data_IF_223454384600
#
_entry.id   IF_223454384600
#
_cell.length_a   1.000
_cell.length_b   1.000
_cell.length_c   1.000
_cell.angle_alpha   90.00
_cell.angle_beta   90.00
_cell.angle_gamma   90.00
#
_symmetry.space_group_name_H-M   'P 1'
#
loop_
_entity.id
_entity.type
_entity.pdbx_description
1 polymer ?
#
# COMPACT_ATOMS: atom_id res chain seq x y z
N UNK A 1 20.71 -29.40 9.15
CA UNK A 1 21.69 -29.09 8.47
C UNK A 1 21.97 -27.61 8.29
N UNK A 2 22.18 -26.32 8.38
CA UNK A 2 22.14 -25.30 8.36
C UNK A 2 22.30 -24.83 6.70
N UNK A 3 21.71 -24.04 5.81
CA UNK A 3 22.37 -23.89 4.49
C UNK A 3 22.95 -22.39 5.10
N UNK A 4 24.45 -22.32 4.44
CA UNK A 4 24.71 -21.01 5.08
C UNK A 4 26.04 -20.35 3.52
N UNK A 5 25.72 -19.48 3.17
CA UNK A 5 26.81 -18.47 2.09
C UNK A 5 27.37 -17.25 2.54
N UNK A 6 28.33 -17.28 2.13
CA UNK A 6 28.73 -16.07 2.70
C UNK A 6 28.29 -15.18 4.05
N UNK A 7 28.58 -16.11 5.33
CA UNK A 7 28.18 -16.33 6.13
C UNK A 7 26.53 -15.69 6.58
N UNK A 8 25.92 -16.01 5.60
CA UNK A 8 24.48 -15.49 5.89
C UNK A 8 23.70 -16.97 5.94
N UNK A 9 22.59 -17.29 6.72
CA UNK A 9 21.86 -18.34 7.31
C UNK A 9 20.83 -17.94 5.83
N UNK A 10 20.67 -19.08 4.49
CA UNK A 10 19.65 -18.72 3.56
C UNK A 10 18.35 -20.24 4.17
N UNK A 11 18.35 -21.06 4.83
CA UNK A 11 17.36 -21.94 5.32
C UNK A 11 18.29 -22.95 6.15
N UNK A 12 17.26 -24.30 6.23
CA UNK A 12 17.62 -25.75 7.28
C UNK A 12 17.23 -26.69 6.38
N UNK A 13 18.37 -27.04 5.83
CA UNK A 13 17.87 -29.01 5.47
C UNK A 13 17.29 -29.59 6.49
N UNK A 14 15.94 -30.42 6.53
CA UNK A 14 15.69 -31.00 7.57
C UNK A 14 15.71 -32.26 6.50
N UNK A 15 15.59 -33.38 7.32
CA UNK A 15 16.25 -34.40 6.62
C UNK A 15 15.30 -35.51 7.66
N UNK A 16 14.53 -36.49 7.49
CA UNK A 16 13.32 -37.13 7.82
C UNK A 16 13.50 -38.76 6.85
N UNK A 17 14.06 -39.81 8.23
CA UNK A 17 14.27 -41.23 7.93
C UNK A 17 12.70 -41.54 8.27
N UNK A 18 13.10 -42.89 7.58
CA UNK A 18 11.75 -43.74 8.18
C UNK A 18 11.75 -45.15 9.37
N UNK A 19 13.22 -44.95 9.80
CA UNK A 19 13.93 -45.76 10.68
C UNK A 19 14.55 -45.13 11.86
N UNK A 20 14.05 -45.61 12.80
CA UNK A 20 14.45 -44.94 14.02
C UNK A 20 15.91 -44.95 14.54
N UNK A 21 17.03 -44.62 13.62
CA UNK A 21 18.89 -45.02 14.03
C UNK A 21 18.98 -43.51 14.31
N UNK A 22 20.54 -43.67 14.33
CA UNK A 22 21.50 -42.51 14.13
C UNK A 22 21.74 -42.51 13.00
N UNK A 23 21.88 -41.05 12.83
CA UNK A 23 22.84 -41.03 11.77
C UNK A 23 24.52 -40.97 11.97
N UNK A 24 25.33 -41.91 11.22
CA UNK A 24 26.78 -41.69 11.02
C UNK A 24 27.51 -40.86 10.82
N UNK A 25 28.76 -40.02 10.53
CA UNK A 25 29.63 -39.31 10.42
C UNK A 25 29.79 -38.82 8.94
N UNK A 26 29.32 -40.53 8.12
CA UNK A 26 29.47 -40.08 6.98
C UNK A 26 28.13 -39.69 6.49
N UNK A 27 27.14 -39.87 7.21
CA UNK A 27 25.79 -39.20 6.57
C UNK A 27 25.58 -37.85 7.23
N UNK A 28 26.33 -37.69 8.47
CA UNK A 28 26.47 -36.21 8.90
C UNK A 28 27.22 -35.58 7.63
N UNK A 29 28.78 -35.96 7.34
CA UNK A 29 29.58 -35.28 6.32
C UNK A 29 28.91 -34.77 4.84
N UNK A 30 28.02 -36.00 4.53
CA UNK A 30 27.42 -36.09 3.31
C UNK A 30 25.87 -34.97 3.37
N UNK A 31 25.21 -34.81 4.01
CA UNK A 31 24.04 -33.96 4.50
C UNK A 31 24.96 -32.30 4.92
N UNK A 32 25.80 -32.18 5.22
CA UNK A 32 26.66 -30.99 5.44
C UNK A 32 27.10 -30.49 3.71
N UNK A 33 27.94 -30.96 3.09
CA UNK A 33 28.10 -31.16 1.52
C UNK A 33 27.20 -30.76 0.32
N UNK A 34 26.00 -31.64 0.83
CA UNK A 34 24.86 -31.09 0.48
C UNK A 34 24.18 -29.90 0.69
N UNK A 35 24.15 -29.18 2.09
CA UNK A 35 23.44 -28.19 2.28
C UNK A 35 24.49 -27.11 1.62
N UNK A 36 25.62 -27.10 1.64
CA UNK A 36 27.00 -26.35 0.70
C UNK A 36 26.50 -26.14 -0.73
N UNK A 37 26.38 -27.19 -1.29
CA UNK A 37 26.02 -27.32 -2.73
C UNK A 37 24.77 -26.85 -3.23
N UNK A 38 23.75 -27.34 -2.11
CA UNK A 38 22.53 -26.22 -2.21
C UNK A 38 22.65 -24.47 -2.11
N UNK A 39 23.08 -24.59 -0.88
CA UNK A 39 23.38 -22.42 -0.77
C UNK A 39 23.82 -21.91 -2.30
N UNK A 40 24.95 -22.65 -3.01
CA UNK A 40 25.54 -22.31 -4.00
C UNK A 40 24.24 -22.26 -5.14
N UNK A 41 23.68 -23.26 -5.84
CA UNK A 41 22.31 -22.99 -6.12
C UNK A 41 21.51 -22.28 -5.61
N UNK A 42 20.66 -22.03 -4.89
CA UNK A 42 19.78 -21.40 -4.03
C UNK A 42 20.60 -19.83 -4.68
N UNK A 43 21.56 -19.36 -4.06
CA UNK A 43 22.12 -18.23 -4.45
C UNK A 43 22.10 -17.49 -5.64
N UNK A 44 22.35 -18.55 -6.63
CA UNK A 44 22.41 -18.08 -7.95
C UNK A 44 20.69 -17.85 -8.87
N UNK A 45 20.12 -18.73 -8.33
CA UNK A 45 18.74 -18.81 -9.08
C UNK A 45 17.33 -18.58 -8.51
N UNK A 46 17.35 -18.33 -6.92
CA UNK A 46 16.19 -18.21 -5.72
C UNK A 46 15.80 -17.55 -4.90
N UNK A 47 16.38 -16.16 -5.28
CA UNK A 47 16.54 -15.25 -4.08
C UNK A 47 15.61 -14.30 -4.71
N UNK A 48 15.07 -14.15 -6.07
CA UNK A 48 14.52 -13.22 -6.85
C UNK A 48 12.88 -13.93 -7.28
N UNK A 49 13.12 -15.46 -7.98
CA UNK A 49 12.49 -15.92 -8.83
C UNK A 49 11.54 -17.12 -7.83
N UNK A 50 11.93 -17.30 -6.59
CA UNK A 50 10.58 -18.32 -6.21
C UNK A 50 10.13 -17.97 -4.92
N UNK A 51 10.94 -16.84 -4.35
CA UNK A 51 10.27 -15.76 -3.26
C UNK A 51 9.91 -14.52 -3.95
N UNK A 52 9.10 -13.99 -4.37
CA UNK A 52 9.09 -13.01 -5.13
C UNK A 52 9.62 -12.10 -4.32
N UNK A 53 10.16 -11.00 -4.91
CA UNK A 53 10.96 -9.66 -4.38
C UNK A 53 10.77 -9.32 -3.05
N UNK A 54 8.97 -9.19 -2.75
CA UNK A 54 8.16 -8.50 -2.03
C UNK A 54 7.60 -9.79 -1.31
N UNK A 55 7.35 -10.66 -1.21
CA UNK A 55 6.09 -11.95 -0.73
C UNK A 55 6.46 -11.99 0.94
N UNK A 56 5.67 -11.34 1.72
CA UNK A 56 5.63 -11.49 3.06
C UNK A 56 6.32 -10.20 3.50
N UNK A 57 6.63 -8.99 2.72
CA UNK A 57 7.59 -7.87 2.71
C UNK A 57 6.93 -6.75 3.39
N UNK A 58 7.59 -6.13 4.38
CA UNK A 58 6.98 -5.18 5.15
C UNK A 58 8.45 -3.40 4.27
N UNK A 59 7.12 -2.67 3.86
CA UNK A 59 7.98 -1.81 2.92
C UNK A 59 8.00 -0.34 3.79
N UNK A 60 8.51 0.59 4.58
CA UNK A 60 8.51 1.42 5.00
C UNK A 60 8.59 2.86 4.06
N UNK A 61 7.92 3.66 3.74
CA UNK A 61 7.36 5.00 3.13
C UNK A 61 6.87 6.12 3.88
N UNK A 62 6.76 7.18 3.14
CA UNK A 62 5.97 8.63 3.53
C UNK A 62 4.55 8.16 4.14
N UNK A 63 4.02 8.59 5.02
CA UNK A 63 2.28 9.00 4.75
C UNK A 63 2.14 9.83 3.98
N UNK A 64 1.32 10.02 3.19
CA UNK A 64 0.70 10.88 1.97
C UNK A 64 -0.57 11.32 2.75
N UNK A 65 -1.39 10.42 2.52
CA UNK A 65 -3.00 10.28 3.13
C UNK A 65 -3.15 9.12 4.01
N UNK A 66 -4.08 9.81 5.09
CA UNK A 66 -4.47 8.43 6.16
C UNK A 66 -5.40 7.27 5.71
N UNK A 67 -5.61 6.56 6.27
CA UNK A 67 -6.50 5.31 6.49
C UNK A 67 -6.18 4.38 5.74
N UNK A 68 -6.70 2.83 6.08
CA UNK A 68 -6.08 1.49 5.52
C UNK A 68 -6.79 0.94 4.63
N UNK A 69 -6.18 0.54 3.88
CA UNK A 69 -6.54 -0.21 2.30
C UNK A 69 -6.08 -1.79 2.25
N UNK A 70 -6.59 -2.46 1.84
CA UNK A 70 -6.80 -3.53 1.68
C UNK A 70 -7.38 -3.93 0.02
N UNK A 71 -6.41 -4.36 -1.27
CA UNK A 71 -6.87 -4.70 -2.33
C UNK A 71 -5.82 -5.14 -2.98
N UNK A 72 -6.24 -5.64 -3.97
CA UNK A 72 -4.60 -5.69 -4.79
C UNK A 72 -4.09 -5.35 -5.87
N UNK A 73 -3.30 -5.37 -5.84
CA UNK A 73 -2.41 -3.56 -6.83
C UNK A 73 -2.15 -3.92 -7.81
N UNK A 74 -2.65 -2.51 -8.43
CA UNK A 74 -2.96 -2.43 -10.35
C UNK A 74 -2.11 -1.43 -10.57
N UNK A 75 -0.92 -1.72 -11.25
CA UNK A 75 -0.25 -0.97 -12.72
C UNK A 75 -0.76 -0.73 -13.71
N UNK A 76 -1.39 0.50 -13.82
CA UNK A 76 -1.84 0.07 -15.39
C UNK A 76 -0.71 0.49 -16.53
N UNK A 77 -0.36 -0.76 -17.01
CA UNK A 77 0.06 -1.18 -18.58
C UNK A 77 -0.34 -0.90 -19.62
N UNK A 78 -1.47 -0.16 -19.62
CA UNK A 78 -2.37 -0.12 -21.02
C UNK A 78 -1.90 1.03 -21.68
N UNK A 79 -1.24 1.67 -21.30
CA UNK A 79 -0.80 3.05 -22.23
C UNK A 79 0.53 2.74 -23.01
N UNK A 80 0.83 2.67 -24.41
CA UNK A 80 2.01 2.28 -25.25
C UNK A 80 3.24 3.02 -24.70
N UNK A 81 4.06 2.50 -24.88
CA UNK A 81 5.50 4.05 -24.49
C UNK A 81 6.01 4.43 -26.09
N UNK A 82 6.09 5.77 -25.83
CA UNK A 82 6.71 6.50 -27.33
C UNK A 82 7.79 6.08 -27.64
N UNK A 83 8.54 5.45 -26.34
CA UNK A 83 10.17 4.70 -27.55
C UNK A 83 9.88 3.47 -27.73
N UNK A 84 8.40 2.91 -27.53
CA UNK A 84 8.59 1.11 -28.81
C UNK A 84 8.06 1.72 -30.13
N UNK A 85 7.41 3.06 -30.12
CA UNK A 85 7.32 3.55 -31.83
C UNK A 85 8.28 3.76 -32.49
N UNK A 86 8.50 2.91 -33.58
CA UNK A 86 9.43 2.92 -34.38
C UNK A 86 8.79 3.62 -35.52
N UNK A 87 9.94 4.33 -36.30
CA UNK A 87 9.22 4.52 -37.76
C UNK A 87 9.05 3.61 -38.64
N UNK A 88 8.01 3.98 -39.42
CA UNK A 88 7.42 3.33 -40.28
C UNK A 88 6.42 3.97 -40.94
N UNK A 89 6.25 3.44 -42.33
CA UNK A 89 5.51 4.08 -43.18
C UNK A 89 4.46 3.02 -43.90
N UNK A 90 3.76 4.20 -44.41
CA UNK A 90 2.26 3.59 -45.24
C UNK A 90 2.16 4.09 -46.52
N UNK A 91 0.95 3.19 -47.72
CA UNK A 91 0.81 3.34 -48.76
C UNK A 91 -0.39 4.29 -48.50
N UNK A 92 -1.17 4.14 -47.67
CA UNK A 92 -2.54 4.76 -47.44
C UNK A 92 -2.65 6.00 -46.33
N UNK A 93 -2.28 7.07 -46.54
CA UNK A 93 -2.07 8.23 -45.96
C UNK A 93 -3.60 8.55 -45.55
N UNK A 94 -4.59 8.32 -46.46
CA UNK A 94 -5.70 8.36 -46.30
C UNK A 94 -6.61 8.11 -45.10
N UNK A 95 -6.24 6.71 -45.33
CA UNK A 95 -6.54 5.89 -43.97
C UNK A 95 -5.66 6.60 -42.43
N UNK A 96 -4.68 6.59 -42.64
CA UNK A 96 -4.32 7.16 -41.70
C UNK A 96 -4.69 8.27 -40.93
N UNK A 97 -5.00 9.29 -41.96
CA UNK A 97 -5.22 10.32 -41.41
C UNK A 97 -6.91 10.38 -40.94
N UNK A 98 -7.64 9.39 -41.32
CA UNK A 98 -8.80 9.18 -40.89
C UNK A 98 -8.92 8.57 -38.81
N UNK A 99 -7.30 7.56 -38.62
CA UNK A 99 -7.51 7.04 -37.91
C UNK A 99 -7.34 8.10 -36.75
N UNK A 100 -5.84 9.14 -37.26
CA UNK A 100 -5.50 10.11 -36.30
C UNK A 100 -6.54 11.22 -35.88
N UNK A 101 -7.00 11.33 -36.52
CA UNK A 101 -8.70 12.49 -36.67
C UNK A 101 -9.59 11.42 -35.43
N UNK A 102 -9.50 10.65 -35.16
CA UNK A 102 -10.63 9.81 -34.36
C UNK A 102 -9.69 9.70 -32.95
N UNK A 103 -8.75 9.50 -33.22
CA UNK A 103 -7.60 9.50 -32.01
C UNK A 103 -7.57 10.91 -30.86
N UNK A 104 -7.30 11.73 -32.30
CA UNK A 104 -7.17 13.55 -31.34
C UNK A 104 -9.35 13.74 -31.03
N UNK A 105 -9.89 13.50 -31.90
CA UNK A 105 -11.18 13.50 -30.87
C UNK A 105 -11.56 12.84 -29.79
N UNK A 106 -11.58 11.70 -29.84
CA UNK A 106 -11.92 10.44 -28.62
C UNK A 106 -10.56 11.15 -27.66
N UNK A 107 -9.67 11.56 -27.42
CA UNK A 107 -8.47 11.81 -26.26
C UNK A 107 -8.97 13.37 -26.00
N UNK A 108 -9.11 14.10 -27.03
CA UNK A 108 -10.16 15.30 -26.59
C UNK A 108 -11.44 15.72 -25.94
N UNK A 109 -11.91 14.33 -26.33
CA UNK A 109 -13.50 14.27 -25.63
C UNK A 109 -13.19 13.75 -24.10
N UNK A 110 -12.34 12.79 -24.17
CA UNK A 110 -12.01 12.25 -22.89
C UNK A 110 -11.03 13.08 -21.95
N UNK A 111 -10.53 14.06 -21.92
CA UNK A 111 -10.29 15.32 -21.47
C UNK A 111 -10.73 15.99 -20.96
N UNK A 112 -12.09 16.62 -22.01
CA UNK A 112 -13.27 17.09 -21.65
C UNK A 112 -14.30 16.67 -20.50
N UNK A 113 -14.06 15.09 -20.73
CA UNK A 113 -14.94 14.41 -19.36
C UNK A 113 -14.13 14.20 -17.80
N UNK A 114 -12.66 14.36 -17.77
CA UNK A 114 -11.93 14.33 -16.64
C UNK A 114 -12.04 15.65 -16.22
N UNK A 115 -12.21 17.07 -17.07
CA UNK A 115 -12.04 18.00 -16.78
C UNK A 115 -13.30 18.43 -15.88
N UNK A 116 -14.80 18.04 -16.50
CA UNK A 116 -16.02 18.20 -15.68
C UNK A 116 -16.26 17.47 -14.46
N UNK A 117 -15.39 16.32 -14.17
CA UNK A 117 -15.31 15.50 -12.86
C UNK A 117 -14.53 16.31 -11.93
N UNK A 118 -13.66 17.07 -12.37
CA UNK A 118 -12.84 17.93 -11.52
C UNK A 118 -13.32 19.10 -11.13
N UNK A 119 -14.27 19.96 -11.79
CA UNK A 119 -15.07 21.39 -11.99
C UNK A 119 -15.28 21.61 -10.22
N UNK A 120 -15.93 20.85 -9.82
CA UNK A 120 -16.62 20.73 -8.54
C UNK A 120 -15.45 20.96 -7.28
N UNK A 121 -15.96 21.57 -6.55
CA UNK A 121 -15.58 22.23 -5.17
C UNK A 121 -13.75 22.29 -5.18
N UNK A 122 -12.85 21.97 -4.54
CA UNK A 122 -11.44 22.59 -4.37
C UNK A 122 -10.05 22.08 -5.12
N UNK A 123 -11.04 21.55 -6.43
CA UNK A 123 -9.64 20.53 -7.28
C UNK A 123 -9.89 21.72 -9.07
N UNK A 124 -10.56 22.81 -8.71
CA UNK A 124 -10.59 23.60 -10.28
C UNK A 124 -9.15 23.91 -10.47
N UNK A 125 -8.06 23.90 -10.16
CA UNK A 125 -6.71 24.17 -10.77
C UNK A 125 -6.56 23.18 -11.57
N UNK A 126 -6.47 21.40 -11.02
CA UNK A 126 -6.58 20.26 -11.82
C UNK A 126 -7.81 20.16 -12.73
N UNK A 127 -9.03 20.97 -13.23
CA UNK A 127 -9.79 21.10 -14.03
C UNK A 127 -9.14 21.60 -15.20
N UNK A 128 -8.47 22.78 -14.69
CA UNK A 128 -8.20 24.03 -15.67
C UNK A 128 -6.97 22.80 -16.84
N UNK A 129 -6.14 21.86 -16.07
CA UNK A 129 -5.11 21.46 -16.95
C UNK A 129 -5.61 20.80 -17.37
N UNK A 130 -6.99 19.85 -17.28
CA UNK A 130 -7.82 19.03 -18.48
C UNK A 130 -8.24 19.87 -19.24
N UNK A 131 -8.72 21.09 -19.19
CA UNK A 131 -9.20 21.87 -20.34
C UNK A 131 -8.01 22.53 -21.50
N UNK A 132 -6.55 22.64 -20.67
CA UNK A 132 -5.66 23.16 -21.29
C UNK A 132 -5.53 21.80 -22.51
N UNK A 133 -5.18 20.71 -21.58
CA UNK A 133 -4.93 19.46 -22.59
C UNK A 133 -5.92 19.22 -23.91
N UNK A 134 -6.84 19.27 -23.76
CA UNK A 134 -8.22 19.53 -24.48
C UNK A 134 -8.20 20.90 -25.74
N UNK A 135 -7.42 21.83 -25.17
CA UNK A 135 -7.12 22.52 -25.94
C UNK A 135 -6.11 22.32 -27.08
N UNK A 136 -5.08 22.30 -26.28
CA UNK A 136 -3.73 21.48 -26.66
C UNK A 136 -4.31 20.44 -28.56
N UNK A 137 -4.79 19.31 -27.47
CA UNK A 137 -5.22 18.29 -28.42
C UNK A 137 -6.34 19.35 -29.80
N UNK A 138 -7.06 20.56 -29.62
CA UNK A 138 -7.76 20.93 -30.81
C UNK A 138 -7.18 21.73 -31.75
N UNK A 139 -5.59 22.39 -31.14
CA UNK A 139 -5.23 23.44 -31.74
C UNK A 139 -4.74 22.84 -33.18
N UNK A 140 -4.77 23.87 -33.59
CA UNK A 140 -5.09 24.30 -35.25
C UNK A 140 -3.26 23.93 -35.91
N UNK A 141 -2.45 24.35 -34.75
CA UNK A 141 -0.81 24.33 -35.32
C UNK A 141 -0.24 22.56 -35.26
N UNK A 142 -0.75 22.21 -33.97
CA UNK A 142 -0.66 20.80 -33.47
C UNK A 142 -0.60 19.67 -34.58
N UNK A 143 -2.65 19.65 -35.09
CA UNK A 143 -2.92 19.04 -35.84
C UNK A 143 -2.75 19.40 -37.58
N UNK A 144 -2.38 20.25 -37.61
CA UNK A 144 -1.45 20.92 -38.96
C UNK A 144 0.13 19.96 -39.05
N UNK A 145 0.50 20.48 -37.96
CA UNK A 145 2.10 19.20 -38.15
C UNK A 145 2.03 17.95 -38.11
N UNK A 146 1.12 17.29 -37.09
CA UNK A 146 0.92 16.15 -37.07
C UNK A 146 0.44 15.33 -38.77
N UNK A 147 -0.85 15.93 -39.47
CA UNK A 147 -1.05 15.83 -40.76
C UNK A 147 0.11 16.10 -41.65
N UNK A 148 0.95 17.00 -41.81
CA UNK A 148 1.95 16.56 -42.28
C UNK A 148 2.99 15.67 -42.55
N UNK A 149 3.18 14.85 -41.28
CA UNK A 149 4.03 14.18 -41.19
C UNK A 149 2.98 12.91 -42.09
N UNK A 150 1.58 12.44 -41.23
CA UNK A 150 1.43 11.28 -42.01
C UNK A 150 1.15 11.58 -43.97
N UNK A 151 1.03 12.56 -44.13
CA UNK A 151 0.98 13.56 -45.64
C UNK A 151 2.03 12.68 -46.24
N UNK A 152 3.48 12.94 -45.93
CA UNK A 152 4.59 12.43 -46.21
C UNK A 152 4.87 10.91 -46.22
N UNK A 153 3.86 10.14 -45.74
CA UNK A 153 3.86 8.84 -45.55
C UNK A 153 4.10 8.12 -44.78
N UNK A 154 4.40 8.95 -43.79
CA UNK A 154 4.60 8.22 -41.92
C UNK A 154 3.00 7.42 -41.54
N UNK A 155 2.85 6.89 -40.91
CA UNK A 155 1.77 6.05 -39.90
C UNK A 155 1.43 6.97 -39.09
N UNK A 156 0.21 6.88 -38.77
CA UNK A 156 -0.39 7.71 -37.40
C UNK A 156 0.59 8.04 -36.10
N UNK A 157 1.04 6.64 -35.28
CA UNK A 157 1.72 6.21 -34.60
C UNK A 157 2.94 7.18 -34.33
N UNK A 158 4.46 6.76 -35.39
CA UNK A 158 4.86 7.56 -36.07
C UNK A 158 4.82 9.23 -35.70
N UNK A 159 3.80 9.42 -36.87
CA UNK A 159 3.30 10.82 -36.44
C UNK A 159 3.07 11.50 -35.51
N UNK A 160 2.63 11.32 -34.39
CA UNK A 160 2.13 11.44 -33.11
C UNK A 160 3.78 11.31 -32.44
N UNK A 161 4.34 10.01 -32.51
CA UNK A 161 6.30 10.53 -31.41
C UNK A 161 6.90 11.76 -32.16
N UNK A 162 7.01 11.69 -33.65
CA UNK A 162 8.13 12.68 -33.79
C UNK A 162 7.29 14.19 -33.57
N UNK A 163 6.30 14.20 -33.62
CA UNK A 163 5.65 16.00 -33.60
C UNK A 163 5.59 16.25 -31.93
N UNK A 164 5.27 14.92 -31.11
CA UNK A 164 5.27 15.30 -29.86
C UNK A 164 6.51 15.57 -29.31
N UNK A 165 7.17 14.84 -29.36
CA UNK A 165 8.73 14.82 -29.01
C UNK A 165 9.44 16.12 -29.17
N UNK A 166 8.89 16.88 -30.84
CA UNK A 166 9.39 17.86 -31.28
C UNK A 166 8.77 19.46 -30.24
N UNK A 167 7.63 19.11 -29.66
CA UNK A 167 6.87 19.93 -28.88
C UNK A 167 7.57 19.95 -27.28
N UNK A 168 7.52 18.66 -27.16
CA UNK A 168 7.97 18.29 -25.26
C UNK A 168 9.71 19.35 -25.65
N UNK A 169 10.32 19.01 -26.26
CA UNK A 169 11.83 19.38 -26.60
C UNK A 169 12.20 20.76 -26.75
N UNK A 170 10.74 21.51 -27.34
CA UNK A 170 10.74 23.11 -27.46
C UNK A 170 10.15 23.10 -25.88
N UNK A 171 9.63 22.96 -25.39
CA UNK A 171 9.27 23.47 -24.21
C UNK A 171 9.90 23.60 -23.19
N UNK A 172 10.84 22.10 -23.27
CA UNK A 172 11.85 21.99 -22.15
C UNK A 172 12.92 22.83 -22.26
N UNK A 173 13.11 23.18 -23.51
CA UNK A 173 14.31 24.74 -23.63
C UNK A 173 13.50 25.76 -23.21
N UNK A 174 12.58 26.28 -22.72
CA UNK A 174 12.71 27.88 -22.40
C UNK A 174 12.93 27.62 -21.10
N UNK A 175 13.44 29.25 -20.69
CA UNK A 175 13.81 29.68 -19.16
C UNK A 175 12.60 29.43 -18.12
N UNK A 176 11.40 29.33 -18.34
CA UNK A 176 10.56 29.17 -17.61
C UNK A 176 9.98 27.88 -16.99
N UNK A 177 10.32 28.08 -15.69
CA UNK A 177 10.34 26.58 -15.26
C UNK A 177 9.13 25.48 -15.38
N UNK A 178 7.92 26.44 -14.95
CA UNK A 178 6.65 26.19 -14.85
C UNK A 178 6.43 25.53 -16.67
N UNK A 179 6.75 26.31 -17.69
CA UNK A 179 6.33 26.08 -18.49
C UNK A 179 7.85 24.39 -19.23
N UNK A 180 8.59 24.01 -18.31
CA UNK A 180 9.34 23.17 -18.40
C UNK A 180 8.83 21.70 -17.86
N UNK A 181 7.81 21.65 -16.40
CA UNK A 181 7.75 21.19 -16.00
C UNK A 181 6.42 20.65 -17.01
N UNK A 182 5.69 21.57 -17.71
CA UNK A 182 5.15 21.06 -18.57
C UNK A 182 5.09 19.98 -20.02
N UNK A 183 6.81 19.79 -20.06
CA UNK A 183 6.77 19.36 -21.51
C UNK A 183 7.03 17.68 -21.29
N UNK A 184 6.57 17.55 -20.01
CA UNK A 184 6.42 15.98 -19.37
C UNK A 184 4.72 15.63 -19.93
N UNK A 185 3.77 16.65 -19.71
CA UNK A 185 1.81 16.73 -20.11
C UNK A 185 2.42 16.38 -21.28
N UNK A 186 3.41 16.89 -22.25
CA UNK A 186 2.92 16.59 -23.60
C UNK A 186 3.30 15.05 -24.06
N UNK A 187 4.42 14.64 -23.32
CA UNK A 187 4.28 13.04 -23.49
C UNK A 187 3.46 12.34 -23.07
N UNK A 188 2.66 12.55 -21.91
CA UNK A 188 1.63 11.91 -21.50
C UNK A 188 0.47 12.03 -22.79
N UNK A 189 -0.03 13.08 -23.06
CA UNK A 189 -0.99 13.64 -24.37
C UNK A 189 -0.16 12.35 -25.32
N UNK A 190 0.62 12.24 -25.90
CA UNK A 190 1.58 11.45 -27.01
C UNK A 190 1.22 10.16 -26.33
N UNK A 191 1.41 9.46 -25.11
CA UNK A 191 1.21 7.99 -24.96
C UNK A 191 -0.60 7.92 -25.15
N UNK A 192 -1.70 9.20 -24.83
CA UNK A 192 -2.75 8.88 -24.68
C UNK A 192 -3.32 8.92 -26.26
N UNK A 193 -2.60 9.59 -27.10
CA UNK A 193 -2.85 9.51 -28.64
C UNK A 193 -2.78 8.25 -28.94
N UNK A 194 -1.62 7.74 -28.58
CA UNK A 194 -0.94 6.51 -28.78
C UNK A 194 -1.99 5.17 -28.41
N UNK A 195 -2.58 5.26 -27.51
CA UNK A 195 -3.54 4.56 -27.12
C UNK A 195 -4.97 4.11 -27.72
N UNK A 196 -5.58 5.74 -28.29
CA UNK A 196 -6.66 5.48 -29.26
C UNK A 196 -5.88 5.38 -30.88
N UNK A 197 -5.12 5.28 -30.82
CA UNK A 197 -4.71 4.83 -32.24
C UNK A 197 -4.60 2.98 -32.16
N UNK A 198 -4.39 2.83 -31.45
CA UNK A 198 -4.16 1.07 -31.28
C UNK A 198 -5.47 0.38 -30.93
N UNK A 199 -5.41 -0.21 -32.02
CA UNK A 199 -6.77 -0.67 -32.61
C UNK A 199 -7.06 -2.71 -32.27
N UNK A 200 -5.60 -2.66 -31.08
CA UNK A 200 -5.83 -4.02 -30.45
C UNK A 200 -6.33 -4.28 -29.19
N UNK A 201 -6.83 -2.76 -28.92
CA UNK A 201 -7.38 -2.69 -27.05
C UNK A 201 -8.59 -2.10 -27.19
N UNK A 202 -9.22 -3.41 -28.00
CA UNK A 202 -11.24 -3.57 -27.94
C UNK A 202 -11.19 -4.52 -26.68
N UNK A 203 -11.64 -3.64 -25.77
CA UNK A 203 -12.18 -3.79 -24.41
C UNK A 203 -12.02 -2.84 -23.43
N UNK A 204 -13.37 -2.94 -22.51
CA UNK A 204 -13.35 -2.21 -21.46
C UNK A 204 -12.32 -2.41 -20.76
N UNK A 205 -11.70 -1.68 -20.12
CA UNK A 205 -10.68 -2.20 -19.53
C UNK A 205 -11.53 -1.97 -18.32
N UNK A 206 -11.55 -4.02 -17.88
CA UNK A 206 -12.20 -4.35 -16.66
C UNK A 206 -11.18 -4.32 -15.78
N UNK A 207 -11.07 -3.07 -14.63
CA UNK A 207 -11.21 -2.72 -13.42
C UNK A 207 -11.42 -3.77 -12.40
N UNK A 208 -10.65 -4.56 -11.80
CA UNK A 208 -10.79 -4.95 -10.66
C UNK A 208 -12.02 -4.34 -9.88
N UNK A 209 -13.19 -4.92 -8.93
CA UNK A 209 -13.69 -3.59 -7.81
C UNK A 209 -13.02 -3.30 -7.28
N UNK A 210 -12.12 -3.51 -6.45
CA UNK A 210 -11.41 -2.64 -5.85
C UNK A 210 -9.47 -2.61 -5.89
N UNK A 211 -8.82 -1.87 -6.30
CA UNK A 211 -7.58 -1.65 -6.68
C UNK A 211 -6.55 -0.98 -5.27
N UNK A 212 -5.78 -1.02 -5.44
CA UNK A 212 -4.44 -0.09 -4.44
C UNK A 212 -3.81 0.04 -5.77
N UNK A 213 -3.69 1.23 -6.61
CA UNK A 213 -3.02 1.50 -7.26
C UNK A 213 -1.14 1.76 -7.40
N UNK A 214 -0.77 1.12 -7.98
CA UNK A 214 0.64 0.87 -7.87
C UNK A 214 1.29 1.97 -8.87
N UNK A 215 2.15 2.68 -8.71
CA UNK A 215 2.97 3.78 -9.83
C UNK A 215 4.37 4.24 -9.08
N UNK A 216 4.85 3.99 -10.45
CA UNK A 216 6.65 4.93 -10.39
C UNK A 216 6.09 6.64 -10.15
N UNK A 217 5.71 6.97 -10.14
CA UNK A 217 5.19 8.54 -10.20
C UNK A 217 3.64 8.38 -10.46
N UNK A 218 2.81 9.77 -9.57
CA UNK A 218 1.65 10.05 -9.45
C UNK A 218 1.09 11.38 -10.20
N UNK A 219 0.71 11.18 -11.36
CA UNK A 219 0.19 12.07 -12.11
C UNK A 219 -1.36 12.05 -11.72
N UNK A 220 -1.70 13.58 -12.24
CA UNK A 220 -3.05 14.23 -12.24
C UNK A 220 -3.86 13.18 -13.42
N UNK A 221 -3.29 12.41 -14.63
CA UNK A 221 -4.07 12.08 -15.18
C UNK A 221 -4.41 10.52 -14.97
N UNK A 222 -3.19 9.88 -14.43
CA UNK A 222 -3.28 8.82 -13.71
C UNK A 222 -4.20 8.54 -13.13
N UNK A 223 -4.80 9.48 -11.89
CA UNK A 223 -5.76 9.12 -10.91
C UNK A 223 -7.33 9.51 -11.63
N UNK A 224 -7.12 10.57 -12.89
CA UNK A 224 -8.18 10.86 -13.62
C UNK A 224 -8.84 9.88 -14.55
N UNK A 225 -7.77 8.92 -14.83
CA UNK A 225 -8.03 7.47 -15.80
C UNK A 225 -8.73 6.55 -14.64
N UNK A 226 -8.57 6.26 -13.46
CA UNK A 226 -8.92 5.29 -12.41
C UNK A 226 -10.14 5.93 -12.11
N UNK A 227 -11.36 4.94 -11.86
CA UNK A 227 -12.47 4.74 -11.70
C UNK A 227 -12.66 4.54 -9.79
N UNK A 228 -12.90 6.33 -9.83
CA UNK A 228 -12.91 6.77 -8.14
C UNK A 228 -13.66 5.42 -7.33
N UNK A 229 -14.79 4.78 -7.88
CA UNK A 229 -15.43 3.86 -6.70
C UNK A 229 -14.74 2.54 -6.98
N UNK A 230 -13.71 2.46 -7.24
CA UNK A 230 -12.82 1.22 -7.61
C UNK A 230 -11.39 0.87 -6.64
N UNK A 231 -10.71 2.75 -6.49
CA UNK A 231 -9.96 2.94 -6.00
C UNK A 231 -9.92 3.19 -4.64
N UNK A 232 -9.38 2.38 -3.84
CA UNK A 232 -9.15 2.42 -2.50
C UNK A 232 -7.84 2.20 -2.00
N UNK A 233 -6.82 2.88 -2.49
CA UNK A 233 -5.85 3.17 -1.81
C UNK A 233 -4.45 3.35 -3.30
N UNK A 234 -3.48 3.79 -2.70
CA UNK A 234 -2.22 4.30 -3.20
C UNK A 234 -1.03 3.81 -3.08
N UNK A 235 0.06 3.93 -3.57
CA UNK A 235 1.16 3.43 -3.78
C UNK A 235 2.14 3.99 -4.54
N UNK A 236 3.37 4.68 -4.28
CA UNK A 236 3.84 5.66 -4.95
C UNK A 236 5.30 5.57 -5.26
N UNK A 237 6.33 5.36 -5.78
CA UNK A 237 7.51 5.04 -5.66
C UNK A 237 7.98 6.48 -5.49
N UNK A 238 8.27 6.92 -6.93
CA UNK A 238 8.73 8.45 -6.29
C UNK A 238 8.04 9.48 -6.41
N UNK A 239 7.78 10.04 -5.04
CA UNK A 239 6.78 10.76 -4.74
C UNK A 239 6.98 11.48 -3.43
N UNK A 240 6.70 13.10 -3.34
CA UNK A 240 6.60 14.09 -1.96
C UNK A 240 5.05 14.32 -1.90
N UNK A 241 4.98 14.22 -0.92
CA UNK A 241 3.93 14.03 0.50
C UNK A 241 2.50 15.57 -0.10
N UNK A 242 3.32 16.28 -0.80
CA UNK A 242 2.93 17.67 -0.35
C UNK A 242 3.26 18.06 -2.14
N UNK A 243 3.25 16.69 -3.19
CA UNK A 243 2.80 17.15 -4.38
C UNK A 243 1.47 16.94 -4.75
N UNK A 244 1.22 17.79 -5.80
CA UNK A 244 -0.34 18.03 -6.66
C UNK A 244 -1.20 16.73 -6.51
N UNK A 245 -0.17 15.79 -7.25
CA UNK A 245 -1.41 14.41 -6.82
C UNK A 245 -1.38 13.95 -5.70
N UNK A 246 -1.04 14.38 -4.49
CA UNK A 246 -0.77 13.70 -3.37
C UNK A 246 -1.89 14.47 -2.54
N UNK A 247 -2.13 15.98 -2.65
CA UNK A 247 -3.22 16.38 -1.94
C UNK A 247 -4.87 16.20 -2.62
N UNK A 248 -4.44 16.05 -4.16
CA UNK A 248 -6.04 15.02 -4.33
C UNK A 248 -6.13 13.89 -4.05
N UNK A 249 -4.99 12.58 -3.66
CA UNK A 249 -5.56 11.84 -3.39
C UNK A 249 -6.12 11.80 -1.51
N UNK A 250 -5.62 12.67 -1.33
CA UNK A 250 -5.66 13.23 0.16
C UNK A 250 -7.27 13.70 0.11
N UNK A 251 -7.37 14.93 -0.91
CA UNK A 251 -8.68 14.41 -1.04
C UNK A 251 -9.72 14.27 -0.89
N UNK A 252 -9.50 13.33 -1.70
CA UNK A 252 -10.73 12.26 -1.96
C UNK A 252 -10.66 10.86 -0.81
N UNK A 253 -9.85 11.20 0.39
CA UNK A 253 -9.56 10.67 1.70
C UNK A 253 -9.28 9.17 1.57
N UNK A 254 -8.46 8.88 0.05
CA UNK A 254 -7.96 7.28 -0.25
C UNK A 254 -6.13 7.27 0.65
N UNK A 255 -6.25 6.00 1.29
CA UNK A 255 -4.71 5.85 2.07
C UNK A 255 -3.94 6.01 0.99
N UNK A 256 -2.81 6.71 1.16
CA UNK A 256 -1.72 6.53 0.47
C UNK A 256 -0.02 6.90 0.70
N UNK A 257 1.11 6.06 0.31
CA UNK A 257 1.93 6.06 1.02
C UNK A 257 2.89 6.17 -0.44
N UNK A 258 3.93 6.91 -0.19
CA UNK A 258 4.41 7.60 -1.06
C UNK A 258 6.12 7.63 -0.95
N UNK A 259 7.22 7.62 -1.75
CA UNK A 259 8.89 7.06 -1.59
C UNK A 259 8.64 6.27 -1.11
N UNK A 260 8.41 4.47 -1.66
CA UNK A 260 8.36 3.07 -1.30
C UNK A 260 9.50 2.87 -2.50
N UNK A 261 10.14 1.97 -1.67
CA UNK A 261 11.78 1.20 -2.58
C UNK A 261 10.60 0.37 -2.88
N UNK A 262 9.63 0.55 -3.73
CA UNK A 262 8.98 -0.74 -4.69
C UNK A 262 9.42 -0.61 -6.35
N UNK A 263 8.75 -1.82 -6.98
CA UNK A 263 8.91 -2.11 -8.07
C UNK A 263 7.33 -2.43 -8.85
N UNK A 264 6.65 -1.00 -9.19
CA UNK A 264 5.20 -1.30 -9.57
C UNK A 264 5.15 -2.82 -10.26
N UNK A 265 5.21 -2.96 -11.31
CA UNK A 265 5.63 -4.24 -11.95
C UNK A 265 5.45 -5.20 -11.58
N UNK A 266 6.12 -5.58 -10.27
CA UNK A 266 6.17 -6.55 -9.27
C UNK A 266 4.87 -6.92 -8.47
N UNK A 267 4.09 -5.32 -8.15
CA UNK A 267 3.45 -5.31 -7.20
C UNK A 267 1.82 -5.74 -7.89
N UNK A 268 1.48 -6.04 -9.24
CA UNK A 268 0.96 -5.47 -10.17
C UNK A 268 0.15 -7.04 -9.61
N UNK A 269 -0.87 -7.16 -9.22
CA UNK A 269 -1.77 -8.80 -8.93
C UNK A 269 -1.49 -8.95 -7.77
N UNK A 270 -0.99 -8.23 -6.60
CA UNK A 270 -0.64 -8.76 -5.27
C UNK A 270 -1.34 -8.44 -4.28
N UNK A 271 -1.87 -9.20 -3.50
CA UNK A 271 -2.43 -8.64 -2.20
C UNK A 271 -1.90 -7.87 -1.59
N UNK A 272 -2.26 -6.35 -1.69
CA UNK A 272 -1.45 -5.59 -0.79
C UNK A 272 -2.22 -4.56 0.61
N UNK A 273 -1.74 -4.12 1.61
CA UNK A 273 -1.98 -3.48 2.56
C UNK A 273 -1.44 -2.14 2.44
N UNK A 274 -2.38 -1.41 2.41
CA UNK A 274 -1.57 0.27 2.24
C UNK A 274 -2.28 0.75 3.76
N UNK A 275 -1.35 0.98 4.50
CA UNK A 275 -1.22 1.71 5.66
C UNK A 275 -0.97 3.24 5.69
N UNK A 276 -1.38 3.82 5.55
CA UNK A 276 -1.51 5.34 5.49
C UNK A 276 -1.22 6.08 6.74
N UNK A 277 -0.95 5.46 7.95
CA UNK A 277 -1.02 6.29 8.74
C UNK A 277 0.51 6.21 9.26
N UNK A 278 0.78 4.57 9.54
CA UNK A 278 2.26 4.63 9.98
C UNK A 278 3.48 4.84 8.91
N UNK A 279 2.71 4.86 7.29
CA UNK A 279 3.89 4.75 6.63
C UNK A 279 4.17 3.59 5.24
N UNK A 280 3.14 2.29 5.42
CA UNK A 280 3.63 1.16 5.41
C UNK A 280 3.01 0.82 4.48
N UNK A 281 3.40 -0.08 3.42
CA UNK A 281 3.13 -1.39 2.75
C UNK A 281 3.38 -2.85 2.90
N UNK A 282 2.37 -3.62 3.36
CA UNK A 282 3.07 -4.85 3.55
C UNK A 282 2.31 -5.77 1.69
N UNK A 283 2.81 -6.59 1.50
CA UNK A 283 2.97 -7.26 0.32
C UNK A 283 2.80 -8.35 0.43
N UNK A 284 1.62 -8.96 -0.06
CA UNK A 284 1.01 -10.76 0.84
C UNK A 284 1.18 -11.05 2.23
N UNK A 285 0.67 -10.12 2.78
CA UNK A 285 0.90 -10.27 4.52
C UNK A 285 0.11 -11.55 4.33
N UNK A 286 0.79 -12.54 5.75
CA UNK A 286 0.13 -13.44 6.35
C UNK A 286 -1.40 -13.53 6.42
N UNK A 287 -2.44 -14.59 6.66
CA UNK A 287 -3.51 -14.47 6.63
C UNK A 287 -4.04 -14.38 7.88
N UNK A 288 -3.35 -14.32 9.01
CA UNK A 288 -3.81 -13.21 10.53
C UNK A 288 -3.79 -12.23 10.57
N UNK A 289 -2.49 -11.54 10.07
CA UNK A 289 -2.08 -10.01 10.14
C UNK A 289 -3.10 -9.42 9.11
N UNK A 290 -3.90 -10.21 7.30
CA UNK A 290 -4.42 -9.61 6.78
C UNK A 290 -6.20 -9.48 7.82
N UNK A 291 -6.38 -10.28 8.55
CA UNK A 291 -7.73 -10.58 9.34
C UNK A 291 -7.91 -9.47 10.21
N UNK A 292 -6.88 -9.41 11.34
CA UNK A 292 -6.44 -8.52 12.34
C UNK A 292 -6.94 -6.89 11.45
N UNK A 293 -5.99 -6.36 9.83
CA UNK A 293 -5.96 -5.34 9.34
C UNK A 293 -8.29 -5.25 9.03
N UNK A 294 -8.79 -6.22 8.80
CA UNK A 294 -9.51 -6.30 7.84
C UNK A 294 -10.82 -6.10 9.21
N UNK A 295 -10.42 -6.12 10.11
CA UNK A 295 -11.08 -6.17 11.61
C UNK A 295 -11.06 -4.45 11.82
N UNK A 296 -10.23 -4.50 12.19
CA UNK A 296 -9.36 -2.65 12.45
C UNK A 296 -10.09 -1.85 11.51
N UNK A 297 -10.28 -2.06 9.71
CA UNK A 297 -11.00 -1.08 9.33
C UNK A 297 -12.66 -1.34 9.16
N UNK A 298 -13.03 -2.57 9.87
CA UNK A 298 -14.95 -2.70 10.07
C UNK A 298 -14.88 -1.69 11.50
N UNK A 299 -13.83 -1.90 12.02
CA UNK A 299 -14.41 -0.82 13.32
C UNK A 299 -14.57 0.30 13.18
N UNK A 300 -13.12 0.93 12.11
CA UNK A 300 -13.21 2.52 11.72
C UNK A 300 -14.07 2.69 10.87
N UNK A 301 -14.83 1.93 10.01
CA UNK A 301 -15.95 2.47 9.21
C UNK A 301 -17.31 2.52 9.62
N UNK A 302 -17.25 1.27 11.23
CA UNK A 302 -18.32 1.76 12.08
C UNK A 302 -18.50 3.03 12.60
N UNK A 303 -17.27 3.52 13.48
CA UNK A 303 -17.09 4.42 14.12
C UNK A 303 -17.06 5.36 13.25
N UNK A 304 -16.46 5.89 11.79
CA UNK A 304 -16.95 6.96 11.54
C UNK A 304 -18.33 7.37 11.14
N UNK A 305 -19.01 5.99 10.75
CA UNK A 305 -20.62 6.37 10.61
C UNK A 305 -21.26 7.16 11.43
N UNK A 306 -21.47 6.49 12.76
CA UNK A 306 -21.70 6.52 14.37
C UNK A 306 -21.21 7.89 14.61
N UNK A 307 -20.49 8.53 14.14
CA UNK A 307 -19.86 10.13 14.58
C UNK A 307 -20.16 11.13 13.38
N UNK A 308 -20.88 10.64 12.49
CA UNK A 308 -21.30 11.70 11.39
C UNK A 308 -22.60 12.33 11.65
N UNK A 309 -23.31 11.28 12.85
CA UNK A 309 -24.48 12.06 13.07
C UNK A 309 -24.63 12.72 14.85
N UNK A 310 -23.50 12.73 15.34
CA UNK A 310 -23.71 13.41 17.00
C UNK A 310 -22.59 13.83 17.47
N UNK A 311 -20.93 14.36 16.85
CA UNK A 311 -19.87 14.39 17.97
C UNK A 311 -20.47 15.29 18.41
N UNK A 312 -21.22 16.33 18.79
CA UNK A 312 -20.96 17.39 20.04
C UNK A 312 -22.06 17.33 21.20
N UNK A 313 -22.70 16.31 21.33
CA UNK A 313 -23.67 16.04 22.31
C UNK A 313 -22.88 15.71 23.32
N UNK A 314 -23.27 15.92 24.68
CA UNK A 314 -22.55 15.26 25.93
C UNK A 314 -22.66 13.66 26.11
N UNK A 315 -21.70 13.00 25.96
CA UNK A 315 -21.90 11.49 26.33
C UNK A 315 -22.73 11.38 28.09
N UNK A 316 -24.40 11.24 27.76
CA UNK A 316 -25.11 10.94 28.89
C UNK A 316 -26.47 10.18 28.49
N UNK A 317 -26.80 9.75 29.60
CA UNK A 317 -27.95 8.56 29.57
C UNK A 317 -29.02 9.66 29.24
N UNK A 318 -30.50 9.00 28.66
CA UNK A 318 -31.86 9.97 28.78
C UNK A 318 -32.30 9.95 30.50
N UNK A 319 -31.32 9.22 31.18
CA UNK A 319 -31.58 9.77 32.84
C UNK A 319 -30.81 10.96 33.20
N UNK A 320 -29.66 11.21 32.81
CA UNK A 320 -28.92 12.60 32.91
C UNK A 320 -27.42 11.82 33.72
N UNK A 321 -27.29 10.57 33.61
CA UNK A 321 -26.25 10.48 34.22
C UNK A 321 -24.89 10.26 32.92
N UNK A 322 -23.77 10.81 33.24
CA UNK A 322 -22.62 10.51 32.44
C UNK A 322 -21.88 9.28 32.05
N UNK A 323 -21.60 8.59 31.12
CA UNK A 323 -21.09 8.00 30.39
C UNK A 323 -19.41 8.18 29.27
N UNK A 324 -18.56 7.39 30.44
CA UNK A 324 -17.78 7.66 29.25
C UNK A 324 -17.22 7.02 28.45
N UNK A 325 -17.12 7.87 27.20
CA UNK A 325 -16.58 7.03 25.78
C UNK A 325 -14.97 7.51 25.79
N UNK A 326 -14.96 5.98 25.63
CA UNK A 326 -13.23 5.54 25.96
C UNK A 326 -13.08 4.77 23.87
N UNK A 327 -12.26 5.50 23.28
CA UNK A 327 -11.15 4.55 22.40
C UNK A 327 -10.66 3.47 22.48
N UNK A 328 -11.26 2.74 21.33
CA UNK A 328 -10.68 1.37 21.25
C UNK A 328 -9.20 1.94 19.91
N UNK A 329 -8.12 2.35 20.18
CA UNK A 329 -6.99 2.33 19.80
C UNK A 329 -5.80 1.52 19.17
N UNK A 330 -4.90 1.94 17.99
CA UNK A 330 -3.91 0.66 17.57
C UNK A 330 -3.80 0.96 15.98
N UNK A 331 -4.52 2.19 15.55
CA UNK A 331 -4.23 2.17 14.24
C UNK A 331 -3.40 3.31 13.85
N UNK A 332 -4.27 4.57 14.54
CA UNK A 332 -3.63 5.72 13.64
C UNK A 332 -3.70 6.95 15.02
N UNK A 333 -2.30 7.35 15.26
CA UNK A 333 -1.71 8.12 16.42
C UNK A 333 -2.35 9.47 15.94
N UNK A 334 -2.65 9.98 14.64
CA UNK A 334 -2.87 10.95 14.35
C UNK A 334 -4.32 11.37 14.33
N UNK A 335 -4.91 10.32 13.64
CA UNK A 335 -6.59 10.46 13.43
C UNK A 335 -7.08 10.37 15.33
N UNK A 336 -6.57 9.70 15.63
CA UNK A 336 -7.07 9.47 17.50
C UNK A 336 -6.72 10.61 17.82
N UNK A 337 -5.82 11.49 17.89
CA UNK A 337 -5.59 12.78 18.18
C UNK A 337 -6.86 13.27 18.09
N UNK A 338 -6.93 13.86 16.95
CA UNK A 338 -8.20 14.53 16.34
C UNK A 338 -9.66 14.14 17.23
N UNK A 339 -9.74 13.04 17.16
CA UNK A 339 -10.62 12.70 18.36
C UNK A 339 -10.43 12.77 19.72
N UNK A 340 -9.48 13.03 20.10
CA UNK A 340 -8.93 13.67 21.52
C UNK A 340 -9.71 14.79 22.55
N UNK A 341 -10.81 15.68 21.23
CA UNK A 341 -11.34 16.34 22.02
C UNK A 341 -12.33 16.00 22.26
N UNK A 342 -13.01 14.91 21.86
CA UNK A 342 -14.38 13.97 21.81
C UNK A 342 -14.92 13.11 22.62
N UNK A 343 -13.30 12.22 23.03
CA UNK A 343 -13.01 11.26 23.99
C UNK A 343 -13.09 11.38 25.04
N UNK A 344 -13.11 10.50 26.31
CA UNK A 344 -12.81 10.56 27.57
C UNK A 344 -11.93 9.83 27.83
N UNK A 345 -10.72 9.25 26.70
CA UNK A 345 -9.68 8.47 26.40
C UNK A 345 -9.50 7.17 26.07
N UNK A 346 -8.58 6.41 26.28
CA UNK A 346 -8.52 5.28 25.42
C UNK A 346 -8.62 4.07 26.29
N UNK A 347 -9.57 3.42 26.03
CA UNK A 347 -10.59 2.79 26.73
C UNK A 347 -9.62 0.85 26.52
N UNK A 348 -9.19 0.69 25.30
CA UNK A 348 -8.39 -0.01 24.71
C UNK A 348 -7.01 -0.08 23.66
N UNK A 349 -5.81 -0.16 24.41
CA UNK A 349 -4.81 -0.30 22.78
C UNK A 349 -4.60 -1.27 22.78
N UNK A 350 -4.55 -1.91 21.51
CA UNK A 350 -4.26 -3.01 20.94
C UNK A 350 -2.63 -3.35 20.73
N UNK A 351 -1.89 -4.01 21.35
CA UNK A 351 -0.40 -4.41 21.15
C UNK A 351 -0.26 -5.04 19.78
N UNK A 352 -1.38 -6.38 19.42
CA UNK A 352 -0.36 -7.53 18.51
C UNK A 352 -0.13 -6.89 17.16
N UNK A 353 -0.62 -5.80 16.39
CA UNK A 353 -0.25 -5.83 14.97
C UNK A 353 1.31 -4.99 15.11
N UNK A 354 1.75 -3.93 16.07
CA UNK A 354 3.17 -3.94 16.24
C UNK A 354 3.99 -5.68 16.47
N UNK A 355 3.46 -6.34 17.16
CA UNK A 355 4.54 -7.23 17.46
C UNK A 355 4.40 -8.43 16.09
N UNK A 356 3.03 -8.56 15.44
CA UNK A 356 2.65 -8.99 14.16
C UNK A 356 4.28 -8.40 13.08
N UNK A 357 4.20 -7.25 12.87
CA UNK A 357 4.83 -6.69 11.87
C UNK A 357 6.51 -6.87 12.58
N UNK A 358 7.08 -7.36 13.12
CA UNK A 358 8.07 -7.68 13.63
C UNK A 358 8.77 -8.98 12.99
N UNK A 359 9.98 -8.98 13.02
CA UNK A 359 10.47 -10.34 12.34
C UNK A 359 11.37 -11.12 13.97
N UNK A 360 11.12 -10.54 14.87
CA UNK A 360 11.29 -11.32 16.18
C UNK A 360 10.54 -10.19 17.65
N UNK A 361 10.65 -11.11 18.21
CA UNK A 361 10.06 -10.66 19.79
C UNK A 361 10.77 -8.82 20.05
N UNK A 362 9.94 -7.95 19.97
CA UNK A 362 10.65 -6.92 20.24
C UNK A 362 10.85 -6.64 21.58
N UNK A 363 12.21 -6.56 21.78
CA UNK A 363 13.00 -5.88 23.31
C UNK A 363 11.70 -4.94 24.00
N UNK A 364 12.43 -4.90 25.36
CA UNK A 364 11.63 -3.82 26.44
C UNK A 364 12.00 -2.22 25.91
N UNK A 365 12.66 -1.65 25.49
CA UNK A 365 13.59 -0.47 24.88
C UNK A 365 12.49 -0.53 23.88
N UNK A 366 12.47 -1.21 22.82
CA UNK A 366 11.82 -0.91 21.44
C UNK A 366 10.07 -1.05 21.53
N UNK A 367 9.40 -1.99 22.52
CA UNK A 367 8.35 -1.27 23.05
C UNK A 367 7.95 -0.31 23.89
N UNK A 368 8.56 0.00 24.83
CA UNK A 368 8.85 1.20 25.48
C UNK A 368 8.12 2.57 24.48
N UNK A 369 9.53 2.77 23.65
CA UNK A 369 9.63 3.59 22.41
C UNK A 369 8.25 3.49 21.52
N UNK A 370 7.73 2.62 21.76
CA UNK A 370 6.58 2.29 20.41
C UNK A 370 5.35 2.75 21.81
N UNK A 371 5.08 2.39 22.59
CA UNK A 371 4.41 3.18 23.48
C UNK A 371 3.70 4.51 24.53
N UNK A 372 5.50 5.07 24.69
CA UNK A 372 5.67 6.20 24.62
C UNK A 372 4.71 7.19 23.39
N UNK A 373 5.42 7.00 22.48
CA UNK A 373 4.42 7.69 21.37
C UNK A 373 3.06 7.91 21.90
N UNK A 374 2.45 7.10 21.81
CA UNK A 374 0.81 7.01 22.00
C UNK A 374 0.86 7.64 23.38
N UNK A 375 1.22 7.49 24.34
CA UNK A 375 0.84 8.17 25.52
C UNK A 375 0.93 9.65 25.86
N UNK A 376 1.83 9.82 25.02
CA UNK A 376 2.06 11.89 24.72
C UNK A 376 1.33 11.98 24.09
N UNK A 377 -0.04 11.50 23.15
CA UNK A 377 -1.13 12.16 22.65
C UNK A 377 -1.82 12.33 23.27
N UNK A 378 -2.00 11.25 24.50
CA UNK A 378 -3.49 11.30 25.66
C UNK A 378 -2.59 11.94 26.71
N UNK A 379 -1.81 12.74 26.57
CA UNK A 379 -1.42 13.10 28.17
C UNK A 379 -2.13 13.94 29.50
N UNK A 380 -3.22 13.86 28.94
CA UNK A 380 -4.38 14.31 30.31
C UNK A 380 -5.47 13.07 30.22
N UNK A 381 -5.35 12.16 29.86
CA UNK A 381 -6.47 11.23 29.60
C UNK A 381 -6.42 10.10 29.89
N UNK A 382 -6.84 9.07 30.40
CA UNK A 382 -6.90 8.11 30.69
C UNK A 382 -6.59 6.78 29.27
N UNK A 383 -5.35 6.02 29.78
CA UNK A 383 -5.36 5.50 28.42
C UNK A 383 -5.10 3.81 29.20
N UNK A 384 -5.49 2.50 28.62
CA UNK A 384 -5.71 1.04 28.73
C UNK A 384 -5.13 0.62 27.68
N UNK A 385 -3.77 0.24 27.90
CA UNK A 385 -2.74 -0.84 27.23
C UNK A 385 -3.44 -2.66 27.39
N UNK A 386 -3.95 -2.97 27.04
CA UNK A 386 -3.97 -4.86 26.67
C UNK A 386 -2.17 -4.97 26.53
N UNK A 387 -1.71 -5.82 27.04
CA UNK A 387 -1.29 -6.61 26.98
C UNK A 387 -0.94 -7.64 26.09
N UNK A 388 0.00 -8.29 25.21
CA UNK A 388 0.04 -8.91 24.00
C UNK A 388 -1.11 -9.92 24.12
N UNK A 389 -2.11 -10.06 23.39
CA UNK A 389 -3.12 -11.23 23.49
C UNK A 389 -3.24 -11.84 22.04
N UNK A 390 -1.93 -13.06 22.07
CA UNK A 390 -1.93 -14.53 21.03
C UNK A 390 -2.70 -15.36 21.23
N UNK A 391 -3.55 -16.09 20.38
CA UNK A 391 -4.03 -17.14 20.28
C UNK A 391 -3.77 -17.79 19.79
N UNK A 392 -4.53 -18.55 19.40
CA UNK A 392 -3.63 -20.18 18.43
C UNK A 392 -3.92 -19.87 17.24
N UNK A 393 -4.48 -19.12 16.64
CA UNK A 393 -5.07 -18.15 15.29
C UNK A 393 -4.46 -17.40 14.62
N UNK A 394 -3.48 -16.53 15.94
CA UNK A 394 -2.69 -15.60 15.54
C UNK A 394 -1.32 -15.37 15.72
N UNK A 395 -0.89 -16.60 15.38
CA UNK A 395 0.63 -17.47 16.06
C UNK A 395 1.60 -16.28 15.21
N UNK A 396 2.78 -15.74 15.81
CA UNK A 396 3.42 -15.31 15.47
C UNK A 396 4.68 -15.86 14.87
N UNK A 397 4.84 -15.68 13.65
CA UNK A 397 6.47 -16.54 13.00
C UNK A 397 7.63 -16.59 13.61
N UNK A 398 7.85 -15.96 14.55
CA UNK A 398 9.15 -15.86 15.54
C UNK A 398 8.35 -16.76 17.07
N UNK A 399 7.50 -17.06 17.07
CA UNK A 399 6.89 -17.52 18.21
C UNK A 399 5.97 -18.74 18.20
N UNK A 400 6.41 -19.91 17.45
CA UNK A 400 5.35 -20.87 17.21
C UNK A 400 4.75 -21.61 18.66
N UNK A 401 3.63 -21.88 18.39
CA UNK A 401 2.78 -22.29 19.12
C UNK A 401 2.68 -23.80 19.31
N UNK A 402 3.67 -24.24 20.45
CA UNK A 402 3.90 -25.88 20.22
C UNK A 402 2.41 -26.36 21.28
N UNK A 403 1.43 -27.35 20.60
CA UNK A 403 0.10 -28.10 20.73
C UNK A 403 0.80 -29.08 21.65
N UNK A 404 0.67 -29.07 22.96
CA UNK A 404 1.05 -29.95 24.03
C UNK A 404 -0.56 -30.76 23.94
N UNK A 405 -1.08 -31.65 23.46
CA UNK A 405 -2.25 -32.41 23.82
C UNK A 405 -2.04 -33.29 25.36
N UNK A 406 -2.44 -32.46 26.07
CA UNK A 406 -2.21 -33.95 27.67
C UNK A 406 -3.65 -34.69 27.10
N UNK A 407 -3.14 -36.12 27.51
CA UNK A 407 -4.39 -37.36 27.47
C UNK A 407 -4.53 -36.81 29.34
N UNK A 408 -5.36 -36.55 29.63
CA UNK A 408 -6.13 -36.62 30.91
C UNK A 408 -7.46 -37.12 30.82
N UNK A 409 -7.87 -38.52 31.26
CA UNK A 409 -9.41 -38.94 31.18
C UNK A 409 -10.31 -37.87 32.16
N UNK A 410 -11.65 -37.62 32.14
CA UNK A 410 -12.75 -36.88 32.43
C UNK A 410 -12.44 -35.99 32.19
N UNK A 411 -13.66 -35.23 31.96
CA UNK A 411 -14.70 -33.83 31.87
C UNK A 411 -13.46 -32.53 31.19
N UNK A 412 -14.06 -32.20 30.27
CA UNK A 412 -14.40 -30.42 29.57
C UNK A 412 -13.55 -29.37 30.65
N UNK A 413 -12.54 -28.98 30.20
CA UNK A 413 -11.58 -28.19 29.60
C UNK A 413 -10.20 -28.19 29.48
N UNK A 414 -9.63 -27.54 27.96
CA UNK A 414 -8.50 -27.94 27.53
C UNK A 414 -7.87 -26.87 27.90
N UNK A 415 -7.05 -26.83 29.71
CA UNK A 415 -6.23 -25.62 30.18
C UNK A 415 -5.27 -25.33 28.99
N UNK A 416 -4.78 -24.94 28.49
CA UNK A 416 -3.60 -24.66 27.71
C UNK A 416 -2.29 -23.39 28.23
N UNK A 417 -1.28 -24.74 29.01
CA UNK A 417 -0.30 -23.78 29.67
C UNK A 417 0.95 -23.76 27.93
N UNK A 418 0.61 -22.38 27.89
CA UNK A 418 2.50 -21.39 27.36
C UNK A 418 3.36 -21.46 28.33
N UNK A 419 4.49 -21.34 28.24
CA UNK A 419 5.64 -20.83 28.83
C UNK A 419 5.32 -19.72 28.89
N UNK A 420 4.33 -18.78 29.56
CA UNK A 420 4.10 -17.59 29.51
C UNK A 420 5.07 -16.76 30.63
N UNK A 421 5.99 -16.71 31.18
CA UNK A 421 6.52 -16.09 32.19
C UNK A 421 7.72 -15.47 31.94
N UNK A 422 8.26 -15.28 31.04
CA UNK A 422 8.82 -14.66 30.64
C UNK A 422 8.75 -13.40 29.65
N UNK A 423 8.66 -13.58 28.07
CA UNK A 423 7.78 -12.36 27.57
C UNK A 423 6.52 -11.97 28.12
N UNK A 424 5.55 -12.28 28.54
CA UNK A 424 4.32 -11.18 29.04
C UNK A 424 4.75 -10.49 30.33
N UNK A 425 5.71 -11.45 31.11
CA UNK A 425 6.71 -10.67 31.98
C UNK A 425 7.37 -9.32 31.60
N UNK A 426 7.75 -9.42 30.24
CA UNK A 426 8.74 -8.30 29.84
C UNK A 426 8.09 -7.34 29.07
N UNK A 427 6.50 -7.42 28.45
CA UNK A 427 5.48 -6.42 28.16
C UNK A 427 4.97 -6.05 29.48
N UNK A 428 4.66 -6.78 30.46
CA UNK A 428 4.21 -5.99 31.96
C UNK A 428 5.29 -4.72 32.65
N UNK A 429 6.50 -5.19 32.36
CA UNK A 429 7.54 -4.59 32.64
C UNK A 429 7.77 -3.19 31.96
N UNK A 430 7.67 -3.00 30.67
CA UNK A 430 7.87 -2.12 29.92
C UNK A 430 6.50 -1.03 30.39
N UNK A 431 5.91 -1.44 30.99
CA UNK A 431 4.39 -0.85 30.88
C UNK A 431 4.67 -0.59 31.94
N UNK A 432 5.23 -0.84 33.25
CA UNK A 432 5.88 -0.11 34.65
C UNK A 432 6.81 0.56 34.49
N UNK A 433 7.86 0.79 33.42
CA UNK A 433 8.82 1.91 33.13
C UNK A 433 8.47 2.86 33.08
N UNK A 434 7.51 3.10 32.19
CA UNK A 434 7.71 4.45 31.33
C UNK A 434 7.15 5.53 32.46
N UNK A 435 7.60 6.52 32.65
CA UNK A 435 7.49 7.86 33.75
C UNK A 435 5.98 8.14 33.39
N UNK A 436 4.95 8.70 34.34
CA UNK A 436 3.79 8.87 33.96
C UNK A 436 3.77 10.48 33.07
N UNK A 437 2.74 11.00 32.01
CA UNK A 437 2.39 11.82 32.07
C UNK A 437 0.67 11.91 32.57
N UNK A 438 -0.03 10.41 32.53
CA UNK A 438 -1.41 10.23 32.52
C UNK A 438 -1.75 9.13 33.36
N UNK A 439 -2.96 8.98 33.59
CA UNK A 439 -3.59 7.75 34.60
C UNK A 439 -3.26 7.14 33.90
N UNK A 440 -2.51 5.60 34.11
CA UNK A 440 -2.56 4.47 33.33
C UNK A 440 -3.69 2.97 34.11
N UNK A 441 -4.27 2.52 33.78
CA UNK A 441 -4.88 1.45 34.02
C UNK A 441 -4.15 -0.13 33.21
N UNK A 442 -4.32 -0.91 33.91
CA UNK A 442 -4.07 -2.54 33.39
C UNK A 442 -4.87 -3.56 32.81
N UNK A 443 -5.26 -3.85 32.09
CA UNK A 443 -6.31 -5.26 32.05
C UNK A 443 -5.05 -6.42 31.38
N UNK A 444 -5.02 -7.08 32.33
CA UNK A 444 -4.52 -8.54 32.38
C UNK A 444 -5.86 -9.75 31.70
N UNK A 445 -6.23 -10.55 30.70
CA UNK A 445 -7.16 -11.22 30.59
C UNK A 445 -6.71 -12.33 31.76
N UNK A 446 -7.31 -12.36 33.03
CA UNK A 446 -7.06 -13.41 33.54
C UNK A 446 -8.23 -14.45 33.58
N UNK A 447 -8.14 -14.93 32.02
CA UNK A 447 -8.83 -16.33 32.18
C UNK A 447 -8.43 -17.35 33.28
N UNK A 448 -8.83 -17.40 34.58
CA UNK A 448 -8.47 -18.37 35.45
C UNK A 448 -9.77 -18.71 35.95
N UNK A 449 -10.34 -20.16 35.56
CA UNK A 449 -11.82 -20.81 35.76
C UNK A 449 -11.22 -20.92 37.36
N UNK A 450 -12.26 -20.18 38.53
CA UNK A 450 -12.18 -20.66 39.80
C UNK A 450 -12.68 -21.97 40.03
#
# INVERSE_FOLDING_TARGET
MPIIQRRQLLGVLVVQQRELRQFDESEESFLVTLATQMAAILSQSQLTALFGQYRQTRIRALPASSGVAIAEGWMDVSLPLMEQVYEASTLDTASERERLTGALEEAASEFRRYSKRYAAGAQKETSAIFDLYSHLLSDARLRRELFAEVDKGAVAEWAVKKIIEKFAEQFAALSDGYLKERAGDLRTLGQRLLFHLDDTTQGPNTWPERIVLVADELSATTLAEVPQDRLVGVVVRDGAANSHAAIMVRALGIPTVMGADIQPSLLHGHTLVVDGYRGELLVDPEPALLKEYQRLISEENELSRLAEDDLERASELKSGERVKVMLNAGLSLGHEEKLGGFIDGIGLYRTEIPFMLQSGFPSEEEQVAQYQGMLQMFNEKPVTLRTLDIGADKQLPYMPIVKRIRASAGAGSASRSISRRSSLFRCGRCCARMPPPAPQHFAADDHQPR
#
